data_IF_614481798664
#
_entry.id   IF_614481798664
#
_cell.length_a   1.000
_cell.length_b   1.000
_cell.length_c   1.000
_cell.angle_alpha   90.00
_cell.angle_beta   90.00
_cell.angle_gamma   90.00
#
_symmetry.space_group_name_H-M   'P 1'
#
loop_
_entity.id
_entity.type
_entity.pdbx_description
1 polymer ?
#
# COMPACT_ATOMS: atom_id res chain seq x y z
N UNK A 1 -19.92 58.55 10.29
CA UNK A 1 -20.61 57.31 10.70
C UNK A 1 -20.86 56.63 10.07
N UNK A 2 -20.48 55.10 9.78
CA UNK A 2 -20.89 53.77 9.15
C UNK A 2 -20.82 53.87 8.04
N UNK A 3 -20.50 52.92 7.16
CA UNK A 3 -20.41 51.62 7.47
C UNK A 3 -19.26 51.05 7.39
N UNK A 4 -17.69 50.11 7.69
CA UNK A 4 -16.97 49.49 7.44
C UNK A 4 -17.63 48.05 6.99
N UNK A 5 -17.51 47.98 5.93
CA UNK A 5 -18.58 45.88 5.54
C UNK A 5 -17.34 45.28 5.93
N UNK A 6 -17.42 44.96 7.24
CA UNK A 6 -16.51 43.46 7.76
C UNK A 6 -17.21 43.19 7.04
N UNK A 7 -17.07 41.85 5.83
CA UNK A 7 -17.50 40.71 5.94
C UNK A 7 -17.15 39.92 6.32
N UNK A 8 -18.06 38.96 7.28
CA UNK A 8 -17.89 38.32 8.27
C UNK A 8 -17.17 37.20 8.48
N UNK A 9 -16.25 36.96 9.24
CA UNK A 9 -15.18 35.77 8.74
C UNK A 9 -15.92 34.10 9.16
N UNK A 10 -17.11 34.31 9.04
CA UNK A 10 -17.94 32.76 9.13
C UNK A 10 -18.65 33.04 7.55
N UNK A 11 -18.30 33.93 6.04
CA UNK A 11 -18.81 33.42 4.84
C UNK A 11 -17.49 33.02 4.43
N UNK A 12 -16.06 33.51 4.68
CA UNK A 12 -14.85 32.32 4.36
C UNK A 12 -15.15 31.05 4.75
N UNK A 13 -15.31 30.94 6.00
CA UNK A 13 -14.96 29.72 6.67
C UNK A 13 -15.97 28.76 6.56
N UNK A 14 -17.53 29.11 6.19
CA UNK A 14 -18.69 28.17 5.52
C UNK A 14 -18.23 28.06 3.94
N UNK A 15 -17.37 28.64 2.94
CA UNK A 15 -17.01 28.46 1.55
C UNK A 15 -15.89 27.35 2.07
N UNK A 16 -14.59 27.22 3.04
CA UNK A 16 -13.76 26.30 3.25
C UNK A 16 -14.23 25.19 3.94
N UNK A 17 -15.41 25.01 4.64
CA UNK A 17 -15.90 24.01 5.18
C UNK A 17 -16.77 23.07 3.94
N UNK A 18 -17.43 24.14 3.17
CA UNK A 18 -17.96 23.49 1.89
C UNK A 18 -17.27 23.09 0.82
N UNK A 19 -15.86 23.23 0.39
CA UNK A 19 -14.56 22.99 -0.21
C UNK A 19 -14.19 21.14 0.84
N UNK A 20 -14.38 21.45 1.57
CA UNK A 20 -13.51 20.43 2.35
C UNK A 20 -14.78 18.93 2.60
N UNK A 21 -15.59 18.96 2.74
CA UNK A 21 -16.53 18.35 2.56
C UNK A 21 -16.70 17.89 1.55
N UNK A 22 -16.77 18.55 0.29
CA UNK A 22 -16.71 18.16 -1.67
C UNK A 22 -15.41 17.46 -1.79
N UNK A 23 -14.44 17.63 -0.93
CA UNK A 23 -13.20 16.81 -1.42
C UNK A 23 -13.15 15.89 -0.62
N UNK A 24 -14.21 14.97 0.84
CA UNK A 24 -14.14 14.41 1.26
C UNK A 24 -15.13 13.14 0.61
N UNK A 25 -16.46 13.88 -0.07
CA UNK A 25 -16.81 13.08 -0.76
C UNK A 25 -16.69 12.67 -1.92
N UNK A 26 -16.02 13.66 -3.02
CA UNK A 26 -14.66 13.24 -4.23
C UNK A 26 -14.16 11.70 -3.81
N UNK A 27 -13.00 12.24 -2.38
CA UNK A 27 -12.47 11.10 -2.48
C UNK A 27 -12.85 9.71 -2.01
N UNK A 28 -14.39 9.40 -0.93
CA UNK A 28 -15.14 8.72 -1.28
C UNK A 28 -15.56 8.16 -2.38
N UNK A 29 -16.25 8.94 -3.35
CA UNK A 29 -16.75 8.12 -4.94
C UNK A 29 -15.75 7.93 -5.60
N UNK A 30 -14.54 8.42 -5.73
CA UNK A 30 -13.05 7.85 -6.24
C UNK A 30 -12.69 6.48 -5.80
N UNK A 31 -12.84 6.26 -4.17
CA UNK A 31 -12.60 4.74 -3.77
C UNK A 31 -13.34 4.14 -4.56
N UNK A 32 -14.71 4.15 -4.41
CA UNK A 32 -15.72 3.28 -4.85
C UNK A 32 -15.47 2.93 -6.19
N UNK A 33 -14.98 3.95 -7.01
CA UNK A 33 -15.10 3.95 -8.20
C UNK A 33 -13.73 2.83 -9.10
N UNK A 34 -12.61 3.23 -8.34
CA UNK A 34 -11.44 2.23 -8.31
C UNK A 34 -11.22 1.05 -7.49
N UNK A 35 -12.09 0.26 -6.86
CA UNK A 35 -12.80 -0.49 -6.25
C UNK A 35 -13.90 -1.06 -7.33
N UNK A 36 -14.52 -0.70 -7.78
CA UNK A 36 -15.06 -0.98 -9.17
C UNK A 36 -14.43 -1.50 -10.66
N UNK A 37 -13.34 -1.12 -10.75
CA UNK A 37 -12.67 -1.32 -11.70
C UNK A 37 -11.31 -2.70 -11.42
N UNK A 38 -11.33 -2.86 -9.47
CA UNK A 38 -10.87 -4.37 -9.24
C UNK A 38 -11.83 -5.32 -9.49
N UNK A 39 -13.08 -5.00 -9.17
CA UNK A 39 -13.84 -5.93 -9.00
C UNK A 39 -14.31 -6.36 -10.20
N UNK A 40 -14.19 -5.55 -11.39
CA UNK A 40 -14.42 -6.19 -13.29
C UNK A 40 -13.14 -6.82 -13.58
N UNK A 41 -12.29 -6.50 -12.89
CA UNK A 41 -11.00 -7.56 -12.84
C UNK A 41 -11.04 -8.90 -12.39
N UNK A 42 -11.75 -9.21 -11.23
CA UNK A 42 -11.23 -9.78 -10.22
C UNK A 42 -12.32 -10.80 -10.42
N UNK A 43 -13.61 -10.76 -11.25
CA UNK A 43 -14.77 -11.43 -11.77
C UNK A 43 -14.25 -12.30 -12.91
N UNK A 44 -13.50 -11.92 -13.82
CA UNK A 44 -12.37 -12.50 -14.77
C UNK A 44 -11.53 -13.27 -14.29
N UNK A 45 -10.48 -13.59 -13.58
CA UNK A 45 -10.11 -14.48 -12.73
C UNK A 45 -10.25 -15.69 -11.79
N UNK A 46 -11.73 -15.27 -11.46
CA UNK A 46 -12.43 -16.26 -10.56
C UNK A 46 -13.30 -17.23 -11.55
N UNK A 47 -13.61 -17.06 -12.51
CA UNK A 47 -13.98 -17.94 -13.74
C UNK A 47 -13.09 -19.06 -14.61
N UNK A 48 -11.44 -18.49 -14.38
CA UNK A 48 -10.34 -19.18 -14.89
C UNK A 48 -9.93 -19.99 -13.81
N UNK A 49 -10.05 -20.32 -12.85
CA UNK A 49 -9.90 -21.62 -11.96
C UNK A 49 -10.86 -22.73 -11.64
N UNK A 50 -12.11 -22.62 -12.49
CA UNK A 50 -13.03 -23.75 -13.09
C UNK A 50 -12.77 -24.49 -14.29
N UNK A 51 -11.48 -24.83 -14.34
CA UNK A 51 -11.26 -26.10 -15.41
C UNK A 51 -10.78 -27.32 -15.14
N UNK A 52 -11.31 -27.53 -13.96
CA UNK A 52 -10.84 -28.83 -13.13
C UNK A 52 -12.30 -29.51 -13.77
N UNK A 53 -12.56 -30.76 -14.02
CA UNK A 53 -13.63 -31.71 -14.72
C UNK A 53 -14.50 -31.56 -13.73
N UNK A 54 -15.92 -31.68 -13.84
CA UNK A 54 -17.03 -31.52 -12.84
C UNK A 54 -17.52 -32.87 -12.61
N UNK A 55 -16.86 -33.28 -11.42
CA UNK A 55 -17.55 -34.63 -10.34
C UNK A 55 -18.89 -34.01 -10.16
N UNK A 56 -19.74 -34.42 -9.77
CA UNK A 56 -21.00 -34.13 -9.30
C UNK A 56 -20.78 -34.37 -7.28
N UNK A 57 -19.82 -33.22 -6.84
CA UNK A 57 -19.70 -32.98 -5.18
C UNK A 57 -20.97 -32.51 -4.40
N UNK A 58 -21.71 -33.45 -4.02
CA UNK A 58 -23.22 -33.17 -3.47
C UNK A 58 -22.71 -32.54 -2.12
N UNK A 59 -22.53 -31.44 -2.03
CA UNK A 59 -22.18 -30.29 -1.10
C UNK A 59 -22.59 -28.83 -1.61
N UNK A 60 -24.18 -28.97 -1.98
CA UNK A 60 -25.35 -27.79 -2.46
C UNK A 60 -25.56 -27.04 -1.32
N UNK A 61 -25.44 -26.46 -0.13
CA UNK A 61 -25.70 -25.67 0.97
C UNK A 61 -24.77 -24.29 1.27
N UNK A 62 -23.85 -24.39 0.66
CA UNK A 62 -23.13 -22.88 1.21
C UNK A 62 -22.71 -21.99 -0.23
N UNK A 63 -23.60 -21.80 -1.55
CA UNK A 63 -23.61 -21.27 -2.31
C UNK A 63 -25.09 -20.34 -2.30
N UNK A 64 -25.90 -19.85 -1.09
CA UNK A 64 -26.89 -19.28 -0.97
C UNK A 64 -26.25 -17.68 -0.68
N UNK A 65 -26.51 -16.77 -1.23
CA UNK A 65 -26.32 -15.37 -0.89
C UNK A 65 -24.29 -14.52 -1.80
N UNK A 66 -24.47 -15.09 -2.80
CA UNK A 66 -24.03 -13.39 -3.43
C UNK A 66 -25.36 -13.32 -4.72
N UNK A 67 -26.25 -12.81 -4.65
CA UNK A 67 -27.41 -12.60 -5.56
C UNK A 67 -26.87 -10.86 -5.25
N UNK A 68 -25.75 -10.30 -5.56
CA UNK A 68 -25.16 -9.15 -5.90
C UNK A 68 -25.41 -8.40 -6.99
N UNK A 69 -26.81 -8.22 -7.70
CA UNK A 69 -26.90 -7.21 -9.01
C UNK A 69 -26.22 -7.33 -10.49
N UNK A 70 -27.33 -8.42 -10.56
CA UNK A 70 -26.96 -9.06 -12.10
C UNK A 70 -28.00 -7.86 -12.53
N UNK A 71 -28.83 -7.27 -12.39
CA UNK A 71 -29.81 -6.19 -13.15
C UNK A 71 -29.21 -4.73 -14.04
N UNK A 72 -27.97 -4.49 -13.52
CA UNK A 72 -27.22 -3.49 -14.45
C UNK A 72 -25.62 -4.48 -14.65
N UNK A 73 -25.56 -3.70 -15.94
CA UNK A 73 -24.33 -3.80 -16.35
C UNK A 73 -23.34 -3.13 -15.63
N UNK A 74 -22.05 -3.26 -15.01
CA UNK A 74 -20.99 -3.13 -14.67
C UNK A 74 -20.71 -1.71 -15.46
N UNK A 75 -20.83 -1.76 -16.88
CA UNK A 75 -20.41 -0.54 -17.47
C UNK A 75 -21.66 0.73 -17.03
N UNK A 76 -23.04 0.22 -17.05
CA UNK A 76 -23.61 1.24 -16.48
C UNK A 76 -23.95 1.84 -15.25
N UNK A 77 -22.89 0.90 -14.14
CA UNK A 77 -22.87 1.74 -12.86
C UNK A 77 -21.66 2.31 -13.00
N UNK A 78 -20.48 2.36 -13.66
CA UNK A 78 -19.38 2.92 -13.81
C UNK A 78 -20.04 4.30 -14.85
N UNK A 79 -20.69 4.57 -15.54
CA UNK A 79 -20.97 5.82 -16.11
C UNK A 79 -22.07 6.45 -15.08
N UNK A 80 -22.71 5.98 -14.32
CA UNK A 80 -23.54 6.67 -12.98
C UNK A 80 -22.25 7.34 -12.40
N UNK A 81 -20.78 6.66 -11.73
CA UNK A 81 -20.17 6.88 -11.21
C UNK A 81 -19.37 7.86 -11.55
N UNK A 82 -19.17 7.88 -12.87
CA UNK A 82 -18.42 9.30 -13.97
C UNK A 82 -19.29 10.37 -13.71
N UNK A 83 -20.40 10.19 -13.89
CA UNK A 83 -21.29 11.14 -14.00
C UNK A 83 -21.49 12.21 -12.74
N UNK A 84 -21.50 11.37 -11.69
CA UNK A 84 -21.57 11.44 -10.14
C UNK A 84 -19.82 12.45 -10.13
N UNK A 85 -18.75 11.86 -10.01
CA UNK A 85 -17.84 12.61 -9.90
C UNK A 85 -16.93 13.79 -10.43
N UNK A 86 -17.72 13.46 -11.84
CA UNK A 86 -17.58 15.00 -12.62
C UNK A 86 -18.50 16.18 -11.84
N UNK A 87 -19.96 15.51 -11.66
CA UNK A 87 -20.28 16.38 -11.14
C UNK A 87 -19.73 17.45 -9.87
N UNK A 88 -18.94 17.05 -8.75
CA UNK A 88 -18.59 16.78 -8.14
C UNK A 88 -17.01 17.63 -8.10
N UNK A 89 -16.12 17.21 -9.15
CA UNK A 89 -15.89 18.09 -9.44
C UNK A 89 -16.25 18.97 -10.13
N UNK A 90 -16.96 19.60 -10.53
CA UNK A 90 -17.63 20.76 -11.12
C UNK A 90 -17.74 21.74 -10.05
N UNK A 91 -18.44 20.93 -9.07
CA UNK A 91 -18.78 21.69 -8.11
C UNK A 91 -17.92 22.44 -6.83
N UNK A 92 -16.68 21.57 -6.89
CA UNK A 92 -15.21 21.82 -6.50
C UNK A 92 -14.64 22.92 -6.67
N UNK A 93 -14.18 23.10 -8.31
CA UNK A 93 -14.20 24.00 -9.33
C UNK A 93 -15.01 25.14 -8.73
N UNK A 94 -16.34 25.47 -8.80
CA UNK A 94 -17.02 26.11 -8.46
C UNK A 94 -17.13 27.03 -6.91
N UNK A 95 -16.52 26.03 -5.84
CA UNK A 95 -16.31 26.53 -4.36
C UNK A 95 -15.05 27.15 -4.48
N UNK A 96 -14.00 26.66 -5.46
CA UNK A 96 -12.49 27.25 -5.27
C UNK A 96 -13.08 28.69 -5.72
N UNK A 97 -13.59 28.52 -6.90
CA UNK A 97 -13.80 30.27 -7.51
C UNK A 97 -15.06 31.17 -6.47
N UNK A 98 -15.55 30.68 -5.97
CA UNK A 98 -15.86 31.58 -5.13
C UNK A 98 -14.91 32.15 -3.38
N UNK A 99 -14.22 31.03 -3.20
CA UNK A 99 -13.03 31.13 -2.65
C UNK A 99 -11.49 32.11 -3.37
N UNK A 100 -11.44 31.98 -4.25
CA UNK A 100 -10.75 32.92 -5.27
C UNK A 100 -10.87 34.34 -5.23
N UNK A 101 -12.23 34.19 -5.13
CA UNK A 101 -13.12 36.18 -5.92
C UNK A 101 -13.27 36.56 -4.39
N UNK A 102 -12.87 36.17 -3.23
CA UNK A 102 -12.99 36.50 -1.85
C UNK A 102 -11.80 37.04 -1.21
N UNK A 103 -10.63 36.94 -1.94
CA UNK A 103 -9.49 37.11 -1.85
C UNK A 103 -8.92 37.71 -2.93
N UNK A 104 -9.41 37.79 -4.05
CA UNK A 104 -9.12 39.52 -5.26
C UNK A 104 -9.72 40.69 -4.60
N UNK A 105 -10.64 40.51 -3.63
CA UNK A 105 -11.46 41.96 -2.99
C UNK A 105 -10.41 43.00 -2.56
N UNK A 106 -10.35 44.52 -3.57
CA UNK A 106 -9.67 45.23 -3.14
C UNK A 106 -9.40 46.04 -1.82
N UNK A 107 -10.15 45.71 -1.35
CA UNK A 107 -10.61 46.74 -0.18
C UNK A 107 -9.68 46.14 1.23
N UNK A 108 -8.99 44.91 1.46
CA UNK A 108 -8.12 44.50 2.35
C UNK A 108 -7.41 43.45 1.73
N UNK A 109 -6.05 43.19 2.07
CA UNK A 109 -5.05 42.79 1.63
C UNK A 109 -4.78 40.87 2.37
N UNK A 110 -5.10 40.45 1.13
CA UNK A 110 -5.64 39.16 2.10
C UNK A 110 -4.33 38.12 3.08
N UNK A 111 -4.95 37.64 3.77
CA UNK A 111 -3.67 37.11 4.62
C UNK A 111 -2.68 36.06 3.82
N UNK A 112 -1.33 35.80 4.10
CA UNK A 112 -0.63 34.75 3.46
C UNK A 112 -1.36 33.27 3.50
N UNK A 113 -1.57 33.12 4.89
CA UNK A 113 -2.21 32.19 5.20
C UNK A 113 -3.77 31.62 4.80
N UNK A 114 -4.75 32.57 4.01
CA UNK A 114 -5.76 32.54 2.89
C UNK A 114 -5.19 32.33 1.41
N UNK A 115 -3.92 32.74 1.03
CA UNK A 115 -3.47 32.62 -0.06
C UNK A 115 -2.81 30.92 -0.15
N UNK A 116 -2.17 30.88 0.74
CA UNK A 116 -1.52 29.13 0.96
C UNK A 116 -2.95 28.49 0.96
N UNK A 117 -4.16 28.82 1.89
CA UNK A 117 -5.18 27.74 1.76
C UNK A 117 -6.12 27.65 0.18
N UNK A 118 -5.46 29.02 -0.47
CA UNK A 118 -6.69 28.70 -1.86
C UNK A 118 -5.52 28.00 -2.45
N UNK A 119 -4.54 28.72 -2.50
CA UNK A 119 -3.62 27.38 -3.66
C UNK A 119 -3.36 26.14 -2.95
N UNK A 120 -3.56 25.40 -1.61
CA UNK A 120 -3.63 24.25 -1.34
C UNK A 120 -4.78 23.59 -2.07
N UNK A 121 -5.90 24.09 -2.15
CA UNK A 121 -7.07 23.55 -2.47
C UNK A 121 -7.16 23.16 -4.13
N UNK A 122 -6.52 24.77 -5.02
CA UNK A 122 -5.99 24.32 -6.48
C UNK A 122 -5.05 22.92 -6.53
N UNK A 123 -4.21 22.85 -5.80
CA UNK A 123 -3.41 21.58 -6.15
C UNK A 123 -4.04 20.08 -6.06
N UNK A 124 -4.81 20.08 -4.76
CA UNK A 124 -5.26 19.38 -4.36
C UNK A 124 -7.07 18.93 -5.10
N UNK A 125 -7.48 19.95 -6.23
CA UNK A 125 -8.30 19.45 -7.57
C UNK A 125 -7.69 19.06 -8.82
N UNK A 126 -6.00 19.63 -8.71
CA UNK A 126 -5.32 19.28 -9.85
C UNK A 126 -5.14 17.62 -9.78
N UNK A 127 -4.65 17.66 -8.22
CA UNK A 127 -4.29 15.92 -8.10
C UNK A 127 -5.87 14.90 -8.39
N UNK A 128 -6.96 15.34 -7.56
CA UNK A 128 -8.49 14.90 -8.00
C UNK A 128 -8.18 14.24 -9.48
N UNK A 129 -8.09 15.41 -10.55
CA UNK A 129 -8.18 15.39 -12.08
C UNK A 129 -7.51 14.40 -12.62
N UNK A 130 -6.18 14.20 -12.18
CA UNK A 130 -5.80 13.22 -12.58
C UNK A 130 -5.71 12.26 -12.24
N UNK A 131 -5.87 11.47 -10.78
CA UNK A 131 -6.22 10.78 -10.26
C UNK A 131 -7.88 10.12 -11.07
N UNK A 132 -8.41 10.75 -10.98
CA UNK A 132 -9.98 10.58 -11.87
C UNK A 132 -9.54 9.76 -13.60
N UNK A 133 -8.73 10.71 -13.97
CA UNK A 133 -8.48 10.21 -15.46
C UNK A 133 -7.91 8.76 -15.28
N UNK A 134 -7.26 9.05 -14.19
CA UNK A 134 -6.74 7.59 -14.33
C UNK A 134 -7.36 6.68 -13.60
N UNK A 135 -8.35 6.21 -13.04
CA UNK A 135 -9.29 5.59 -12.38
C UNK A 135 -10.04 5.13 -13.58
N UNK A 136 -10.37 6.05 -14.28
CA UNK A 136 -11.27 6.12 -15.93
C UNK A 136 -10.90 5.41 -17.06
N UNK A 137 -9.73 5.58 -16.97
CA UNK A 137 -8.48 4.66 -17.87
C UNK A 137 -8.07 3.13 -17.11
N UNK A 138 -8.58 3.73 -16.07
CA UNK A 138 -8.18 1.77 -15.66
C UNK A 138 -9.26 0.99 -15.94
N UNK A 139 -10.76 1.41 -15.71
CA UNK A 139 -12.05 1.25 -15.77
C UNK A 139 -12.22 1.14 -16.74
N UNK A 140 -12.05 1.67 -18.03
CA UNK A 140 -11.69 1.34 -19.40
C UNK A 140 -11.23 0.23 -19.75
N UNK A 141 -10.24 0.52 -19.26
CA UNK A 141 -9.26 -1.03 -20.01
C UNK A 141 -9.72 -2.57 -18.92
N UNK A 142 -10.49 -2.41 -17.79
CA UNK A 142 -11.10 -3.61 -17.32
C UNK A 142 -12.56 -4.26 -18.27
N UNK A 143 -12.90 -2.77 -18.73
CA UNK A 143 -14.24 -2.97 -19.93
C UNK A 143 -14.17 -4.04 -20.56
N UNK A 144 -13.21 -3.10 -21.56
CA UNK A 144 -12.70 -3.81 -22.89
C UNK A 144 -11.99 -4.96 -23.08
N UNK A 145 -11.38 -5.40 -21.90
CA UNK A 145 -10.84 -6.82 -21.91
C UNK A 145 -11.48 -7.77 -21.09
N UNK A 146 -13.06 -7.14 -20.32
CA UNK A 146 -13.66 -8.42 -20.55
C UNK A 146 -14.90 -8.04 -21.74
N UNK A 147 -15.03 -7.34 -22.55
CA UNK A 147 -15.91 -7.25 -23.62
C UNK A 147 -14.91 -8.21 -25.04
N UNK A 148 -13.88 -8.01 -25.13
CA UNK A 148 -12.69 -8.69 -25.69
C UNK A 148 -12.55 -10.44 -25.53
N UNK A 149 -12.96 -10.88 -24.00
CA UNK A 149 -12.46 -12.16 -23.60
C UNK A 149 -14.13 -12.44 -23.51
N UNK A 150 -15.16 -11.84 -23.48
CA UNK A 150 -16.76 -12.31 -23.36
C UNK A 150 -16.82 -12.95 -24.69
N UNK A 151 -16.05 -11.70 -26.05
CA UNK A 151 -16.33 -12.17 -27.20
C UNK A 151 -15.94 -13.37 -27.82
N UNK A 152 -14.23 -13.42 -27.53
CA UNK A 152 -13.54 -14.70 -27.50
C UNK A 152 -13.76 -15.79 -26.89
N UNK A 153 -14.47 -15.70 -25.65
CA UNK A 153 -15.52 -16.69 -24.38
C UNK A 153 -16.54 -17.55 -26.00
N UNK A 154 -17.28 -16.55 -25.92
CA UNK A 154 -18.79 -17.27 -26.81
C UNK A 154 -18.24 -17.81 -28.13
N UNK A 155 -17.58 -17.41 -29.06
CA UNK A 155 -16.58 -17.95 -30.30
C UNK A 155 -15.93 -18.92 -29.75
N UNK A 156 -15.39 -19.74 -28.58
CA UNK A 156 -14.95 -20.70 -28.59
C UNK A 156 -15.86 -21.62 -27.70
N UNK A 157 -16.89 -21.14 -27.13
CA UNK A 157 -17.88 -22.16 -26.69
C UNK A 157 -18.91 -22.61 -27.98
N UNK A 158 -19.29 -21.93 -28.77
CA UNK A 158 -19.70 -22.47 -30.39
C UNK A 158 -19.00 -23.33 -30.65
N UNK A 159 -18.03 -22.86 -30.80
CA UNK A 159 -16.65 -23.51 -31.83
C UNK A 159 -16.77 -24.89 -30.96
N UNK A 160 -16.63 -24.96 -29.52
CA UNK A 160 -16.58 -26.14 -29.15
C UNK A 160 -18.15 -27.00 -29.11
N UNK A 161 -18.73 -26.57 -29.23
CA UNK A 161 -20.26 -26.30 -29.37
C UNK A 161 -20.67 -27.54 -30.08
N UNK A 162 -20.09 -26.94 -31.62
CA UNK A 162 -20.22 -27.29 -32.71
C UNK A 162 -19.29 -28.70 -33.01
N UNK A 163 -17.95 -28.77 -32.19
CA UNK A 163 -17.05 -29.81 -32.56
C UNK A 163 -17.30 -30.55 -31.46
N UNK A 164 -17.98 -30.78 -30.55
CA UNK A 164 -18.42 -32.09 -29.54
C UNK A 164 -18.47 -33.33 -30.13
N UNK A 165 -18.63 -33.75 -30.76
CA UNK A 165 -19.06 -34.92 -31.90
C UNK A 165 -17.77 -35.52 -31.96
N UNK A 166 -16.22 -35.72 -32.05
CA UNK A 166 -15.14 -36.35 -32.63
C UNK A 166 -14.00 -36.73 -31.37
N UNK A 167 -14.49 -38.23 -31.08
CA UNK A 167 -12.91 -38.50 -30.41
C UNK A 167 -11.90 -38.21 -30.51
N UNK A 168 -11.74 -37.60 -32.05
CA UNK A 168 -10.16 -37.37 -32.28
C UNK A 168 -9.95 -35.85 -31.21
N UNK A 169 -10.67 -35.00 -31.61
CA UNK A 169 -10.70 -33.50 -31.13
C UNK A 169 -10.26 -33.77 -29.56
N UNK A 170 -11.01 -34.86 -28.91
CA UNK A 170 -10.48 -34.97 -27.67
C UNK A 170 -9.54 -35.60 -27.36
N UNK A 171 -8.71 -35.95 -28.22
CA UNK A 171 -7.21 -36.59 -27.83
C UNK A 171 -6.08 -35.30 -28.04
N UNK A 172 -6.52 -34.73 -29.20
CA UNK A 172 -6.05 -33.37 -29.72
C UNK A 172 -5.19 -32.38 -28.42
N UNK A 173 -6.65 -31.93 -27.71
CA UNK A 173 -6.82 -31.01 -26.56
C UNK A 173 -6.74 -32.18 -25.49
N UNK A 174 -6.61 -32.89 -25.53
CA UNK A 174 -5.68 -33.77 -23.91
C UNK A 174 -4.09 -33.69 -24.26
N UNK A 175 -3.52 -33.90 -25.44
CA UNK A 175 -2.57 -33.22 -25.74
C UNK A 175 -2.26 -32.28 -25.87
N UNK A 176 -2.57 -31.17 -25.99
CA UNK A 176 -2.43 -29.91 -25.55
C UNK A 176 -2.03 -29.22 -24.21
N UNK A 177 -3.21 -30.55 -23.83
CA UNK A 177 -2.82 -29.75 -22.13
C UNK A 177 -1.86 -30.90 -21.50
N UNK A 178 -1.44 -31.64 -22.16
CA UNK A 178 -0.48 -32.41 -21.40
C UNK A 178 0.95 -31.07 -21.72
N UNK A 179 1.18 -30.79 -23.05
CA UNK A 179 2.47 -30.03 -23.37
C UNK A 179 2.24 -28.89 -22.59
N UNK A 180 1.15 -27.96 -21.85
CA UNK A 180 1.16 -26.88 -20.93
C UNK A 180 1.17 -27.66 -19.71
N UNK A 181 1.16 -28.89 -19.54
CA UNK A 181 1.55 -29.15 -18.17
C UNK A 181 3.11 -29.17 -18.03
N UNK A 182 3.61 -29.88 -19.25
CA UNK A 182 4.78 -30.31 -19.02
C UNK A 182 6.05 -28.99 -19.31
N UNK A 183 5.33 -28.18 -19.96
CA UNK A 183 6.20 -26.32 -19.59
C UNK A 183 5.63 -26.21 -18.35
N UNK A 184 4.68 -26.12 -17.98
CA UNK A 184 4.10 -25.57 -16.23
C UNK A 184 5.60 -26.23 -15.62
N UNK A 185 5.46 -27.59 -15.69
CA UNK A 185 6.62 -28.64 -14.94
C UNK A 185 8.01 -28.00 -15.14
N UNK A 186 8.72 -28.14 -16.01
CA UNK A 186 9.88 -27.13 -16.28
C UNK A 186 9.84 -26.18 -15.66
N UNK A 187 8.89 -25.35 -15.93
CA UNK A 187 9.50 -23.90 -14.96
C UNK A 187 9.23 -24.14 -13.78
N UNK A 188 8.51 -25.13 -12.88
CA UNK A 188 8.84 -25.37 -11.23
C UNK A 188 9.82 -25.74 -11.14
N UNK A 189 10.08 -26.12 -12.32
CA UNK A 189 11.80 -27.04 -11.95
C UNK A 189 12.80 -27.01 -11.74
N UNK A 190 12.80 -25.93 -12.78
CA UNK A 190 13.95 -24.63 -12.87
C UNK A 190 13.66 -23.49 -11.84
N UNK A 191 12.26 -23.04 -11.51
CA UNK A 191 12.46 -22.72 -9.93
C UNK A 191 13.11 -22.91 -8.60
N UNK A 192 12.94 -24.33 -8.68
CA UNK A 192 13.23 -25.41 -7.83
C UNK A 192 14.51 -25.41 -7.78
N UNK A 193 15.50 -25.40 -8.84
CA UNK A 193 16.85 -25.57 -9.29
C UNK A 193 17.31 -24.51 -8.79
N UNK A 194 16.58 -22.87 -8.96
CA UNK A 194 17.30 -21.42 -8.45
C UNK A 194 17.09 -21.76 -6.82
N UNK A 195 16.21 -21.85 -6.41
CA UNK A 195 16.02 -22.06 -4.98
C UNK A 195 16.91 -22.78 -4.06
N UNK A 196 17.16 -23.98 -4.80
CA UNK A 196 18.18 -24.90 -4.02
C UNK A 196 19.62 -24.77 -4.57
N UNK A 197 20.32 -23.66 -5.13
CA UNK A 197 21.56 -22.91 -5.67
C UNK A 197 21.35 -21.55 -4.29
N UNK A 198 19.87 -20.66 -3.96
CA UNK A 198 20.24 -20.17 -3.01
C UNK A 198 20.45 -20.50 -1.77
N UNK A 199 19.82 -21.98 -1.97
CA UNK A 199 19.64 -22.49 0.23
C UNK A 199 21.35 -22.93 0.06
N UNK A 200 21.99 -23.40 -1.03
CA UNK A 200 23.46 -23.56 -0.90
C UNK A 200 24.40 -22.29 -0.80
N UNK A 201 23.60 -21.26 -1.07
CA UNK A 201 24.74 -19.48 -1.39
C UNK A 201 24.01 -19.38 0.50
N UNK A 202 23.35 -19.63 0.53
CA UNK A 202 22.85 -19.08 2.10
C UNK A 202 23.18 -20.21 2.94
N UNK A 203 23.80 -21.61 2.98
CA UNK A 203 24.50 -22.17 3.77
C UNK A 203 25.82 -21.88 3.91
N UNK A 204 26.45 -21.29 3.10
CA UNK A 204 27.43 -20.46 2.59
C UNK A 204 28.09 -19.46 3.44
N UNK A 205 26.85 -18.51 3.58
CA UNK A 205 26.52 -17.01 4.19
C UNK A 205 26.84 -17.73 6.02
N UNK A 206 26.07 -18.28 6.75
CA UNK A 206 25.63 -18.98 7.76
C UNK A 206 26.91 -19.61 8.18
N UNK A 207 27.73 -20.57 7.34
CA UNK A 207 29.07 -21.03 7.88
C UNK A 207 30.15 -20.03 7.84
N UNK A 208 30.02 -18.49 7.40
CA UNK A 208 31.10 -17.80 7.44
C UNK A 208 30.76 -16.50 8.41
N UNK A 209 29.30 -16.55 8.96
CA UNK A 209 28.65 -15.67 10.06
C UNK A 209 28.75 -16.77 11.60
N UNK A 210 28.98 -17.84 11.41
CA UNK A 210 29.67 -18.77 11.99
C UNK A 210 31.03 -18.92 12.59
N UNK A 211 31.55 -18.77 11.49
CA UNK A 211 33.07 -18.57 11.67
C UNK A 211 33.55 -17.14 12.46
N UNK A 212 32.24 -16.41 11.85
CA UNK A 212 32.96 -14.45 12.42
C UNK A 212 32.63 -14.74 13.75
N UNK A 213 31.58 -15.25 14.26
CA UNK A 213 30.58 -15.34 15.43
C UNK A 213 31.56 -16.08 16.71
N UNK A 214 32.33 -17.04 16.08
CA UNK A 214 33.14 -18.04 16.89
C UNK A 214 34.37 -16.84 16.87
N UNK A 215 34.93 -16.66 16.18
CA UNK A 215 36.39 -15.34 16.08
C UNK A 215 35.74 -14.21 17.29
N UNK A 216 34.76 -13.68 17.09
CA UNK A 216 34.29 -12.34 17.90
C UNK A 216 34.09 -13.48 19.60
N UNK A 217 33.95 -14.67 19.61
CA UNK A 217 33.51 -14.82 20.85
C UNK A 217 34.98 -15.19 21.66
N UNK A 218 35.84 -15.77 20.75
CA UNK A 218 37.13 -15.79 21.23
C UNK A 218 38.11 -14.75 21.29
N UNK A 219 37.69 -13.33 21.04
CA UNK A 219 38.14 -12.03 21.86
C UNK A 219 36.82 -11.60 22.77
N UNK A 220 36.20 -12.23 23.16
CA UNK A 220 35.44 -11.76 24.29
C UNK A 220 36.30 -12.31 26.28
N UNK A 221 36.90 -13.27 26.00
CA UNK A 221 38.28 -13.25 27.12
C UNK A 221 38.98 -12.49 27.08
N UNK A 222 39.45 -11.86 25.85
CA UNK A 222 40.53 -10.91 25.54
C UNK A 222 40.15 -9.48 26.14
N UNK A 223 38.51 -9.09 25.75
CA UNK A 223 38.32 -7.82 26.51
C UNK A 223 38.13 -8.27 28.08
N UNK A 224 37.85 -8.60 28.44
CA UNK A 224 37.60 -9.10 30.11
C UNK A 224 39.10 -9.03 30.97
N UNK A 225 39.84 -9.34 30.33
CA UNK A 225 41.86 -9.46 30.55
C UNK A 225 41.85 -7.90 30.28
N UNK A 226 41.55 -7.02 29.64
CA UNK A 226 41.89 -5.30 29.44
C UNK A 226 40.71 -4.83 30.72
N UNK A 227 39.68 -5.57 30.92
CA UNK A 227 38.62 -5.26 31.97
C UNK A 227 39.17 -4.94 33.48
N UNK A 228 39.82 -6.27 33.29
CA UNK A 228 40.52 -6.75 35.03
C UNK A 228 41.70 -5.93 35.44
N UNK A 229 42.66 -5.36 34.46
CA UNK A 229 43.63 -4.58 34.18
C UNK A 229 43.30 -2.83 34.49
N UNK A 230 42.21 -2.97 33.80
CA UNK A 230 41.38 -1.18 34.34
C UNK A 230 41.06 -1.10 35.54
N UNK A 231 39.97 -2.19 36.00
CA UNK A 231 40.13 -2.30 37.09
C UNK A 231 40.94 -1.99 38.16
N UNK A 232 42.16 -3.29 37.99
CA UNK A 232 43.39 -3.20 39.01
C UNK A 232 43.94 -1.89 39.00
N UNK A 233 43.92 -0.68 38.05
CA UNK A 233 44.72 0.43 38.04
C UNK A 233 43.73 1.56 38.50
N UNK A 234 42.49 1.68 38.43
CA UNK A 234 41.46 2.62 39.83
C UNK A 234 41.24 2.17 40.98
N UNK A 235 41.77 0.67 41.67
CA UNK A 235 41.94 0.14 42.72
C UNK A 235 42.75 0.17 43.21
N UNK A 236 44.16 0.82 42.62
CA UNK A 236 45.70 0.82 43.28
C UNK A 236 45.47 2.63 43.35
N UNK A 237 44.56 3.33 42.79
CA UNK A 237 44.62 4.74 42.89
C UNK A 237 43.17 5.27 44.16
N UNK A 238 42.74 4.28 44.45
CA UNK A 238 41.47 4.25 45.53
C UNK A 238 42.69 3.76 46.65
N UNK A 239 43.35 3.02 46.73
CA UNK A 239 43.91 2.29 48.52
C UNK A 239 45.09 3.84 48.39
N UNK A 240 45.53 4.28 47.67
CA UNK A 240 46.48 5.48 47.95
C UNK A 240 45.97 6.43 48.27
N UNK A 241 44.91 7.25 47.78
CA UNK A 241 44.14 8.18 48.20
C UNK A 241 43.39 7.61 49.52
N UNK A 242 43.09 6.25 50.16
CA UNK A 242 42.35 6.24 51.19
C UNK A 242 43.61 6.02 52.37
N UNK A 243 45.13 5.50 52.14
CA UNK A 243 45.52 5.69 52.67
C UNK A 243 46.39 6.94 53.22
N UNK A 244 46.46 7.84 52.21
CA UNK A 244 46.64 9.58 52.48
C UNK A 244 45.81 10.16 53.51
N UNK A 245 44.16 9.42 52.82
CA UNK A 245 42.92 10.34 53.87
C UNK A 245 42.91 9.99 55.34
N UNK A 246 42.97 8.66 56.05
CA UNK A 246 43.55 7.52 56.79
C UNK A 246 44.36 8.40 57.57
N UNK A 247 45.64 8.43 57.22
CA UNK A 247 47.26 8.33 57.98
C UNK A 247 46.84 10.09 58.39
N UNK A 248 46.21 11.35 57.56
CA UNK A 248 46.08 12.57 57.59
C UNK A 248 44.93 12.64 58.82
N UNK A 249 43.90 11.98 58.76
CA UNK A 249 43.26 11.89 60.25
C UNK A 249 43.45 11.40 61.32
N UNK A 250 44.42 10.21 61.57
CA UNK A 250 45.22 9.76 62.46
C UNK A 250 46.07 10.88 63.40
N UNK A 251 46.49 11.14 61.98
CA UNK A 251 47.96 12.43 62.50
C UNK A 251 46.96 13.75 63.10
N UNK A 252 46.02 13.96 62.15
CA UNK A 252 45.00 15.33 62.87
C UNK A 252 45.09 15.16 64.53
N UNK A 253 44.06 13.92 64.71
CA UNK A 253 43.99 13.69 65.94
C UNK A 253 44.77 13.37 66.98
N UNK A 254 45.97 12.63 66.50
CA UNK A 254 47.11 12.95 67.60
C UNK A 254 47.53 14.19 67.90
N UNK A 255 47.34 15.06 67.10
CA UNK A 255 47.52 16.54 67.29
C UNK A 255 46.74 17.52 68.12
N UNK A 256 45.58 17.11 67.92
CA UNK A 256 44.29 17.33 68.80
C UNK A 256 44.59 16.43 69.67
N UNK A 257 44.97 15.61 70.36
CA UNK A 257 44.87 14.95 71.66
C UNK A 257 46.77 15.28 72.20
N UNK A 258 47.17 15.74 71.56
CA UNK A 258 48.54 15.99 72.48
C UNK A 258 48.68 17.84 72.48
#
# INVERSE_FOLDING_TARGET
MASTSRLPPTAWDSARRTARNLESQLDAKLTQYSSLASAIARGEDGASSSSAPAWPSSNHKDALLEQGDASHPPAAKAQSLESEITSLLSSLSSSLSTLSHFLDDPEIPPSPVQHHAVQRHREVLADFERDFRRCRDNVRHALDRRELVGRVRGDIDAYRAAQVGSDEDRLLAERGRLDNSHSMIDGTLEQAYATLTDFRGQRQMLNNVTARMSNTAAQVPALNGIMTMIGRRRRRDSIVMGCIIGCGTVLLLMYITR
#
